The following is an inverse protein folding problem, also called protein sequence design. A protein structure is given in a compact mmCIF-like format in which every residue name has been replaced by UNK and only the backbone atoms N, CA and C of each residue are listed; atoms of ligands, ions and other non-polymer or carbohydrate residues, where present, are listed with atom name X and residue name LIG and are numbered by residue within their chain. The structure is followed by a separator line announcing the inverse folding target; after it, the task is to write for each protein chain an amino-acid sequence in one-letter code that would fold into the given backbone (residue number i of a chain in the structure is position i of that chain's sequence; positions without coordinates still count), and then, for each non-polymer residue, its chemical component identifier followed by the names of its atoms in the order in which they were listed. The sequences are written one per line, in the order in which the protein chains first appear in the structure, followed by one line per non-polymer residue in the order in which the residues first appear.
data_IF_442260541327
#
_entry.id   IF_442260541327
#
_cell.length_a   1.000
_cell.length_b   1.000
_cell.length_c   1.000
_cell.angle_alpha   90.00
_cell.angle_beta   90.00
_cell.angle_gamma   90.00
#
_symmetry.space_group_name_H-M   'P 1'
#
loop_
_entity.id
_entity.type
_entity.pdbx_description
1 polymer ?
#
# COMPACT_ATOMS: atom_id res chain seq x y z
N UNK A 1 1.48 -20.50 1.05
CA UNK A 1 -0.03 -20.84 0.36
C UNK A 1 -0.30 -21.92 -0.76
N UNK A 2 -1.25 -22.69 -0.27
CA UNK A 2 -1.39 -23.98 -1.16
C UNK A 2 -2.77 -24.09 -1.41
N UNK A 3 -3.53 -23.06 -0.85
CA UNK A 3 -5.34 -23.21 -0.78
C UNK A 3 -5.73 -21.94 -1.25
N UNK A 4 -7.23 -22.30 -1.49
CA UNK A 4 -7.83 -20.65 -2.09
C UNK A 4 -7.92 -19.85 -0.32
N UNK A 5 -8.28 -20.72 0.27
CA UNK A 5 -8.67 -20.25 2.11
C UNK A 5 -7.48 -20.04 2.64
N UNK A 6 -5.90 -20.40 2.37
CA UNK A 6 -5.27 -20.11 3.07
C UNK A 6 -4.39 -18.33 2.03
N UNK A 7 -4.46 -18.18 0.90
CA UNK A 7 -4.72 -17.11 0.35
C UNK A 7 -5.58 -16.09 0.81
N UNK A 8 -6.93 -16.21 0.78
CA UNK A 8 -7.87 -15.91 1.80
C UNK A 8 -7.96 -15.28 3.36
N UNK A 9 -7.11 -15.87 3.69
CA UNK A 9 -6.42 -15.61 5.28
C UNK A 9 -5.13 -15.01 5.11
N UNK A 10 -4.90 -15.06 4.13
CA UNK A 10 -3.64 -14.25 4.31
C UNK A 10 -3.85 -12.86 3.14
N UNK A 11 -4.80 -12.76 2.44
CA UNK A 11 -5.68 -11.47 2.27
C UNK A 11 -6.16 -10.31 3.45
N UNK A 12 -7.21 -11.63 4.09
CA UNK A 12 -7.34 -10.64 5.17
C UNK A 12 -6.19 -9.90 6.54
N UNK A 13 -5.40 -11.10 6.54
CA UNK A 13 -3.86 -10.39 6.89
C UNK A 13 -3.55 -9.02 6.56
N UNK A 14 -3.24 -8.64 5.39
CA UNK A 14 -2.77 -7.85 5.02
C UNK A 14 -4.05 -6.19 5.21
N UNK A 15 -5.59 -6.82 4.87
CA UNK A 15 -6.05 -5.86 5.37
C UNK A 15 -6.42 -5.27 6.98
N UNK A 16 -5.70 -6.30 7.53
CA UNK A 16 -6.30 -5.89 8.79
C UNK A 16 -4.85 -5.10 9.19
N UNK A 17 -3.75 -4.57 8.62
CA UNK A 17 -2.54 -4.14 8.90
C UNK A 17 -3.13 -2.74 8.05
N UNK A 18 -3.08 -2.84 6.69
CA UNK A 18 -3.81 -1.55 5.70
C UNK A 18 -4.53 -0.38 6.64
N UNK A 19 -5.66 -1.53 6.90
CA UNK A 19 -6.71 -0.56 7.95
C UNK A 19 -5.79 0.17 8.92
N UNK A 20 -5.11 -0.44 10.02
CA UNK A 20 -4.43 0.08 10.85
C UNK A 20 -3.56 1.60 10.53
N UNK A 21 -3.03 1.56 8.74
CA UNK A 21 -2.44 2.36 8.54
C UNK A 21 -3.18 3.86 8.22
N UNK A 22 -4.54 3.99 7.90
CA UNK A 22 -5.53 4.80 7.45
C UNK A 22 -5.98 5.41 8.38
N UNK A 23 -5.78 5.33 9.89
CA UNK A 23 -5.99 5.54 10.87
C UNK A 23 -5.10 5.59 11.99
N UNK A 24 -5.93 6.63 13.52
CA UNK A 24 -4.71 6.89 14.43
C UNK A 24 -3.95 7.41 14.81
N UNK A 25 -2.76 7.13 15.03
CA UNK A 25 -1.31 8.04 14.76
C UNK A 25 -1.05 8.08 13.49
N UNK A 26 -1.13 7.27 12.40
CA UNK A 26 -0.69 7.69 10.63
C UNK A 26 -1.34 8.44 10.38
N UNK A 27 -2.70 8.92 10.83
CA UNK A 27 -3.16 10.22 10.22
C UNK A 27 -3.38 11.55 11.07
N UNK A 28 -2.84 11.87 12.53
CA UNK A 28 -2.52 12.36 13.83
C UNK A 28 -1.19 12.83 13.36
N UNK A 29 -0.11 11.97 13.28
CA UNK A 29 1.10 12.15 13.56
C UNK A 29 1.28 13.43 12.78
N UNK A 30 1.25 13.51 11.33
CA UNK A 30 1.76 14.34 10.33
C UNK A 30 0.67 15.36 10.25
N UNK A 31 -0.22 15.21 10.67
CA UNK A 31 -1.17 16.48 11.03
C UNK A 31 -0.99 17.63 11.84
N UNK A 32 -0.60 16.65 12.95
CA UNK A 32 -0.55 17.82 14.16
C UNK A 32 1.58 18.42 14.34
N UNK A 33 2.12 17.76 12.73
CA UNK A 33 3.41 18.32 12.38
C UNK A 33 2.85 19.40 11.47
N UNK A 34 1.54 19.54 10.83
CA UNK A 34 1.35 20.21 9.77
C UNK A 34 0.93 21.69 10.39
N UNK A 35 0.02 21.90 11.96
CA UNK A 35 -0.55 22.21 12.27
C UNK A 35 -1.96 22.68 11.90
N UNK A 36 -1.84 21.19 11.57
CA UNK A 36 -3.95 21.20 11.21
C UNK A 36 -4.18 21.33 12.44
N UNK A 37 -3.34 20.21 13.57
CA UNK A 37 -4.71 20.22 14.97
C UNK A 37 -2.90 20.61 16.10
N UNK A 38 -3.59 21.01 17.18
CA UNK A 38 -2.94 21.09 18.27
C UNK A 38 -2.81 20.15 19.24
N UNK A 39 -1.33 19.51 19.72
CA UNK A 39 -0.96 18.88 21.11
C UNK A 39 -1.22 19.60 22.46
N UNK A 40 -2.61 19.07 23.43
CA UNK A 40 -2.42 19.54 24.20
C UNK A 40 -2.15 19.53 25.25
N UNK A 41 -1.36 20.03 26.19
CA UNK A 41 -0.42 19.58 27.52
C UNK A 41 -1.31 18.68 28.60
N UNK A 42 -2.72 18.64 28.50
CA UNK A 42 -3.81 17.92 29.39
C UNK A 42 -4.14 16.37 29.18
N UNK A 43 -3.83 16.02 27.94
CA UNK A 43 -4.23 14.71 27.24
C UNK A 43 -2.49 13.96 27.38
N UNK A 44 -1.87 13.92 28.79
CA UNK A 44 -0.82 13.08 28.77
C UNK A 44 0.10 13.75 27.82
N UNK A 45 0.08 15.01 27.06
CA UNK A 45 1.11 15.31 26.03
C UNK A 45 1.08 14.64 24.61
N UNK A 46 0.25 13.98 24.71
CA UNK A 46 0.43 12.81 23.24
C UNK A 46 0.59 13.87 22.03
N UNK A 47 1.48 13.45 20.92
CA UNK A 47 1.93 13.84 19.87
C UNK A 47 2.31 15.79 20.25
N UNK A 48 2.89 15.82 21.89
CA UNK A 48 3.59 17.15 21.78
C UNK A 48 4.68 17.37 21.49
N UNK A 49 5.60 16.67 20.99
CA UNK A 49 7.04 16.59 21.00
C UNK A 49 6.70 16.44 19.45
N UNK A 50 6.05 15.75 18.61
CA UNK A 50 5.79 16.03 17.29
C UNK A 50 5.48 17.35 16.70
N UNK A 51 4.42 17.85 17.80
CA UNK A 51 4.04 19.11 17.19
C UNK A 51 4.36 20.09 17.25
N UNK A 52 5.69 19.88 18.73
CA UNK A 52 6.70 21.22 18.87
C UNK A 52 7.92 20.72 17.79
N UNK A 53 8.18 20.12 17.02
CA UNK A 53 9.24 19.31 16.32
C UNK A 53 10.27 19.37 17.43
N UNK A 54 10.18 18.85 18.48
CA UNK A 54 11.38 18.44 19.22
C UNK A 54 11.31 16.77 19.79
N UNK A 55 11.05 16.09 18.88
CA UNK A 55 10.57 14.45 19.01
C UNK A 55 12.74 14.13 18.72
N UNK A 56 12.55 13.16 18.92
CA UNK A 56 14.12 12.16 18.89
C UNK A 56 14.07 11.17 17.99
N UNK A 57 14.97 10.24 17.73
CA UNK A 57 15.02 9.23 16.75
C UNK A 57 14.19 8.04 17.83
N UNK A 58 14.20 8.17 19.09
CA UNK A 58 13.68 7.27 20.13
C UNK A 58 11.83 7.43 20.22
N UNK A 59 11.40 8.30 19.56
CA UNK A 59 9.60 8.91 19.78
C UNK A 59 9.15 7.55 19.53
N UNK A 60 8.27 6.72 20.51
CA UNK A 60 7.86 5.82 20.16
C UNK A 60 6.25 5.88 18.72
N UNK A 61 6.03 6.79 19.09
CA UNK A 61 5.20 6.80 17.68
C UNK A 61 5.83 7.37 16.13
N UNK A 62 7.03 7.41 16.48
CA UNK A 62 7.95 7.48 15.29
C UNK A 62 8.10 5.87 14.88
N UNK A 63 9.03 5.49 15.50
CA UNK A 63 9.37 3.63 15.63
C UNK A 63 8.14 2.99 15.23
N UNK A 64 7.00 3.09 16.08
CA UNK A 64 5.90 2.57 16.03
C UNK A 64 5.45 2.77 14.13
N UNK A 65 5.21 3.70 13.54
CA UNK A 65 5.03 4.09 11.83
C UNK A 65 5.77 3.13 11.56
N UNK A 66 7.34 3.41 11.41
CA UNK A 66 8.06 2.87 10.78
C UNK A 66 7.84 1.40 10.83
N UNK A 67 8.06 0.50 11.99
CA UNK A 67 8.16 -0.45 12.16
C UNK A 67 6.68 -1.41 11.36
N UNK A 68 5.35 -0.26 11.38
CA UNK A 68 4.00 -1.02 11.09
C UNK A 68 3.84 -1.14 9.59
N UNK A 69 4.85 -0.41 9.25
CA UNK A 69 4.83 -0.27 7.48
C UNK A 69 5.67 -1.29 6.91
N UNK A 70 6.91 -1.61 7.49
CA UNK A 70 7.71 -2.34 7.24
C UNK A 70 7.11 -3.92 7.22
N UNK A 71 6.04 -4.12 8.85
CA UNK A 71 5.48 -5.18 8.81
C UNK A 71 4.51 -5.39 7.86
N UNK A 72 3.80 -4.63 7.31
CA UNK A 72 2.71 -4.61 6.14
C UNK A 72 3.36 -5.18 5.06
N UNK A 73 4.71 -4.16 5.08
CA UNK A 73 5.52 -4.57 3.49
C UNK A 73 5.91 -6.37 3.83
N UNK A 74 6.71 -7.09 4.66
CA UNK A 74 6.51 -8.10 4.50
C UNK A 74 5.36 -9.17 4.19
N UNK A 75 4.31 -8.62 4.85
CA UNK A 75 2.87 -9.80 4.59
C UNK A 75 2.65 -9.34 3.52
N UNK A 76 2.82 -8.40 2.44
CA UNK A 76 3.04 -8.16 0.94
C UNK A 76 3.46 -9.13 0.44
N UNK A 77 4.88 -9.20 0.80
CA UNK A 77 6.20 -10.06 0.26
C UNK A 77 5.42 -10.88 0.15
N UNK A 78 5.24 -11.77 1.38
CA UNK A 78 4.47 -13.26 1.83
C UNK A 78 3.89 -13.68 1.26
N UNK A 79 2.61 -12.52 0.82
CA UNK A 79 1.67 -12.79 -0.35
C UNK A 79 2.03 -13.51 -1.81
N UNK A 80 2.67 -12.04 -2.41
CA UNK A 80 3.80 -12.04 -3.64
C UNK A 80 4.12 -13.18 -3.97
N UNK A 81 5.10 -13.40 -2.99
CA UNK A 81 6.35 -15.02 -2.86
C UNK A 81 5.32 -16.26 -3.03
N UNK A 82 4.16 -16.16 -1.94
CA UNK A 82 3.65 -17.30 -2.14
C UNK A 82 2.24 -17.49 -3.51
N UNK A 83 1.82 -16.52 -4.17
CA UNK A 83 1.61 -16.56 -6.09
C UNK A 83 2.72 -17.37 -6.89
N UNK A 84 3.84 -16.64 -6.90
CA UNK A 84 5.53 -16.97 -7.60
C UNK A 84 5.51 -18.60 -7.72
N UNK A 85 5.01 -19.31 -6.40
CA UNK A 85 5.44 -20.51 -5.74
C UNK A 85 4.21 -21.14 -6.86
N UNK A 86 2.96 -20.76 -7.07
CA UNK A 86 1.73 -21.41 -7.19
C UNK A 86 2.00 -22.61 -8.45
N UNK A 87 2.98 -22.22 -9.88
CA UNK A 87 3.38 -23.05 -10.66
C UNK A 87 4.28 -23.79 -10.46
N UNK A 88 5.01 -23.42 -9.73
CA UNK A 88 6.39 -24.28 -9.07
C UNK A 88 6.05 -25.30 -7.86
N UNK A 89 4.56 -25.59 -7.61
CA UNK A 89 3.94 -26.62 -6.24
C UNK A 89 2.90 -27.40 -7.59
N UNK A 90 3.07 -28.92 -7.92
CA UNK A 90 1.85 -29.57 -8.45
C UNK A 90 0.86 -29.47 -7.72
N UNK A 91 1.20 -29.55 -6.24
CA UNK A 91 -0.45 -29.98 -5.71
C UNK A 91 -1.61 -28.95 -4.88
N UNK A 92 -1.15 -28.00 -5.85
CA UNK A 92 -1.87 -26.62 -5.88
C UNK A 92 -3.05 -26.68 -6.86
N UNK A 93 -4.16 -26.98 -6.62
CA UNK A 93 -5.51 -27.77 -7.28
C UNK A 93 -6.14 -25.94 -7.33
N UNK A 94 -6.20 -25.11 -8.47
CA UNK A 94 -6.95 -23.76 -8.45
C UNK A 94 -8.08 -24.26 -9.58
N UNK A 95 -9.11 -23.54 -9.62
CA UNK A 95 -10.37 -23.44 -10.48
C UNK A 95 -9.80 -22.03 -11.47
N UNK A 96 -9.54 -21.76 -12.29
CA UNK A 96 -9.45 -20.61 -13.25
C UNK A 96 -9.98 -19.25 -12.66
N UNK A 97 -11.54 -19.59 -11.77
CA UNK A 97 -11.76 -18.27 -11.14
C UNK A 97 -10.97 -18.47 -9.93
N UNK A 98 -10.17 -19.10 -9.71
CA UNK A 98 -9.60 -18.93 -7.81
C UNK A 98 -8.42 -18.23 -8.68
N UNK A 99 -7.69 -18.62 -9.59
CA UNK A 99 -6.18 -17.99 -10.16
C UNK A 99 -6.69 -16.37 -10.44
N UNK A 100 -8.14 -16.27 -10.77
CA UNK A 100 -8.21 -15.10 -10.63
C UNK A 100 -8.68 -14.16 -9.69
N UNK A 101 -9.02 -15.24 -8.75
CA UNK A 101 -9.72 -14.44 -7.57
C UNK A 101 -8.08 -13.94 -6.65
N UNK A 102 -7.17 -14.69 -7.05
CA UNK A 102 -5.39 -14.19 -5.98
C UNK A 102 -4.73 -13.55 -7.17
N UNK A 103 -5.12 -12.95 -8.50
CA UNK A 103 -4.56 -12.18 -9.13
C UNK A 103 -4.95 -10.61 -8.51
N UNK A 104 -6.55 -10.41 -8.20
CA UNK A 104 -6.80 -9.44 -7.19
C UNK A 104 -6.11 -9.21 -6.01
N UNK A 105 -6.40 -9.94 -5.52
CA UNK A 105 -5.50 -10.82 -4.13
C UNK A 105 -3.92 -10.40 -4.05
N UNK A 106 -2.88 -10.37 -5.20
CA UNK A 106 -1.85 -9.92 -5.44
C UNK A 106 -1.56 -8.56 -5.33
N UNK A 107 -2.69 -8.50 -6.46
CA UNK A 107 -2.69 -6.56 -6.95
C UNK A 107 -2.82 -6.12 -5.69
N UNK A 108 -3.84 -6.58 -5.24
CA UNK A 108 -4.10 -5.68 -3.74
C UNK A 108 -2.66 -5.33 -2.34
N UNK A 109 -1.92 -6.79 -2.61
CA UNK A 109 -0.78 -6.59 -1.74
C UNK A 109 0.42 -5.97 -2.41
N UNK A 110 0.59 -5.58 -3.76
CA UNK A 110 1.21 -4.95 -4.40
C UNK A 110 0.54 -3.43 -3.92
N UNK A 111 -0.36 -2.97 -4.35
CA UNK A 111 -0.77 -1.73 -3.67
C UNK A 111 -0.38 -1.56 -2.15
N UNK A 112 -0.85 -2.43 -1.46
CA UNK A 112 -0.42 -2.23 0.07
C UNK A 112 1.01 -1.52 0.36
N UNK A 113 2.21 -2.38 -0.91
CA UNK A 113 3.71 -2.55 -0.40
C UNK A 113 3.88 -0.66 -0.88
N UNK A 114 2.84 -0.38 -2.01
CA UNK A 114 3.50 0.21 -2.61
C UNK A 114 3.09 1.78 -1.67
N UNK A 115 1.87 1.52 -1.31
CA UNK A 115 1.06 2.74 -0.15
C UNK A 115 1.88 2.84 0.99
N UNK A 116 2.50 1.91 1.30
CA UNK A 116 3.65 1.58 2.70
C UNK A 116 4.62 2.23 2.18
N UNK A 117 5.50 2.06 1.30
CA UNK A 117 6.60 2.95 0.72
C UNK A 117 6.50 4.67 0.44
N UNK A 118 5.34 4.76 -0.09
CA UNK A 118 5.04 5.92 -0.68
C UNK A 118 4.54 7.10 1.06
N UNK A 119 3.86 6.28 1.26
CA UNK A 119 3.92 6.88 3.32
C UNK A 119 5.31 7.05 4.09
N UNK A 120 5.84 6.17 4.00
CA UNK A 120 7.05 5.97 4.23
C UNK A 120 8.51 7.48 4.26
N UNK A 121 8.12 7.16 2.73
CA UNK A 121 8.92 8.22 2.05
C UNK A 121 8.02 9.84 2.11
N UNK A 122 6.93 9.94 2.04
CA UNK A 122 6.77 11.05 2.54
C UNK A 122 7.24 11.26 3.99
N UNK A 123 7.25 10.80 5.12
CA UNK A 123 7.49 11.57 6.62
C UNK A 123 9.00 11.34 6.86
N UNK A 124 9.92 10.28 6.20
CA UNK A 124 10.96 9.95 6.62
C UNK A 124 12.42 9.81 5.34
N UNK A 125 11.98 11.02 4.54
CA UNK A 125 13.04 11.07 3.02
C UNK A 125 12.69 12.77 3.09
N UNK A 126 13.40 13.17 2.30
CA UNK A 126 13.56 14.61 1.71
C UNK A 126 12.28 14.34 0.34
N UNK A 127 11.81 16.03 -0.02
CA UNK A 127 10.99 15.97 -1.02
C UNK A 127 11.46 15.42 -2.23
N UNK A 128 10.60 14.95 -3.13
CA UNK A 128 11.36 14.05 -4.24
C UNK A 128 11.90 15.55 -5.09
N UNK A 129 12.65 15.66 -6.02
CA UNK A 129 13.66 17.04 -6.70
C UNK A 129 14.46 15.89 -7.67
N UNK A 130 13.76 15.66 -8.81
CA UNK A 130 14.63 14.73 -10.24
C UNK A 130 15.69 14.98 -10.92
N UNK A 131 16.13 16.48 -10.25
CA UNK A 131 17.94 15.99 -10.19
C UNK A 131 19.00 15.77 -9.38
N UNK A 132 17.87 15.89 -8.22
CA UNK A 132 19.19 14.78 -6.76
C UNK A 132 18.71 13.82 -6.28
N UNK A 133 17.31 13.42 -6.93
CA UNK A 133 16.86 12.02 -6.64
C UNK A 133 17.48 10.72 -6.68
N UNK A 134 18.40 10.48 -7.42
CA UNK A 134 19.45 9.45 -7.73
C UNK A 134 20.39 9.59 -6.74
N UNK A 135 20.79 10.83 -6.03
CA UNK A 135 22.12 10.94 -4.97
C UNK A 135 21.52 10.93 -3.37
N UNK A 136 20.26 11.19 -3.19
CA UNK A 136 19.33 11.58 -2.25
C UNK A 136 18.84 10.16 -1.52
N UNK A 137 19.27 10.08 -0.23
CA UNK A 137 19.00 8.85 0.48
C UNK A 137 17.38 8.72 0.62
N UNK A 138 16.83 7.22 -0.13
CA UNK A 138 15.46 6.99 0.27
C UNK A 138 15.15 5.99 1.03
N UNK A 139 14.43 5.02 1.01
CA UNK A 139 14.23 3.75 1.96
C UNK A 139 15.22 2.50 1.49
N UNK A 140 15.02 1.66 2.95
CA UNK A 140 15.74 0.45 2.47
C UNK A 140 14.39 -0.60 2.03
N UNK A 141 14.75 -1.03 0.40
CA UNK A 141 13.60 -1.75 -0.21
C UNK A 141 14.25 -3.47 0.06
N UNK A 142 12.48 -3.37 0.80
CA UNK A 142 12.52 -5.20 0.62
C UNK A 142 11.21 -5.35 -0.01
N UNK A 143 11.62 -6.79 -0.98
CA UNK A 143 10.80 -6.40 -2.28
C UNK A 143 10.64 -7.75 -2.23
N UNK A 144 11.42 -8.95 -1.31
CA UNK A 144 11.09 -10.38 -1.43
C UNK A 144 10.99 -10.53 0.26
N UNK A 145 10.61 -12.01 0.24
CA UNK A 145 10.12 -12.35 1.75
C UNK A 145 10.92 -13.37 1.85
N UNK A 146 11.75 -12.83 3.04
CA UNK A 146 12.83 -13.58 3.41
C UNK A 146 12.65 -13.55 4.88
N UNK A 147 11.91 -13.82 5.54
CA UNK A 147 11.63 -14.22 7.34
C UNK A 147 13.23 -14.28 8.06
N UNK A 148 14.16 -15.00 7.84
CA UNK A 148 15.19 -15.59 8.46
C UNK A 148 16.45 -14.60 8.05
N UNK A 149 16.48 -13.77 7.39
CA UNK A 149 17.88 -12.75 6.96
C UNK A 149 18.34 -12.31 8.13
N UNK A 150 19.56 -12.51 8.11
CA UNK A 150 20.14 -12.00 9.32
C UNK A 150 20.46 -10.73 8.61
N UNK A 151 20.67 -9.51 10.46
CA UNK A 151 20.65 -8.29 10.66
C UNK A 151 21.39 -7.73 10.07
N UNK A 152 22.74 -8.24 9.77
CA UNK A 152 23.53 -7.89 8.54
C UNK A 152 23.64 -7.71 6.95
N UNK A 153 22.45 -8.37 6.45
CA UNK A 153 22.04 -8.53 5.49
C UNK A 153 20.45 -7.45 5.09
N UNK A 154 20.19 -6.66 5.91
CA UNK A 154 19.08 -5.81 6.13
C UNK A 154 19.46 -4.96 4.98
N UNK A 155 18.85 -4.59 3.49
CA UNK A 155 19.23 -3.48 2.72
C UNK A 155 19.83 -2.48 3.16
N UNK A 156 20.42 -1.03 3.19
CA UNK A 156 20.68 -0.36 3.43
C UNK A 156 19.84 1.14 2.70
N UNK A 157 19.78 2.01 2.84
CA UNK A 157 18.58 3.31 2.24
C UNK A 157 19.40 2.88 0.42
N UNK A 158 18.27 2.72 -0.19
CA UNK A 158 18.71 2.82 -1.49
C UNK A 158 18.26 4.72 -1.60
N UNK A 159 18.04 4.93 -3.11
CA UNK A 159 18.09 6.30 -3.35
C UNK A 159 17.06 6.44 -3.61
N UNK A 160 16.42 7.82 -3.51
CA UNK A 160 15.13 8.33 -3.57
C UNK A 160 14.64 8.24 -5.06
N UNK A 161 15.43 8.08 -5.77
CA UNK A 161 14.70 7.43 -7.15
C UNK A 161 14.19 6.19 -7.04
N UNK A 162 15.58 5.41 -6.73
CA UNK A 162 14.71 3.94 -6.74
C UNK A 162 13.45 3.53 -5.91
N UNK A 163 13.36 4.37 -4.87
CA UNK A 163 12.51 4.20 -4.00
C UNK A 163 10.87 4.89 -4.39
N UNK A 164 10.91 5.88 -5.22
CA UNK A 164 10.02 6.06 -6.06
C UNK A 164 9.54 5.65 -7.24
N UNK A 165 10.47 4.30 -8.36
CA UNK A 165 10.54 3.74 -8.94
C UNK A 165 9.77 2.37 -8.69
N UNK A 166 10.57 1.85 -7.06
CA UNK A 166 9.69 0.94 -6.78
C UNK A 166 8.19 1.06 -6.11
N UNK A 167 7.63 2.41 -5.95
CA UNK A 167 6.23 2.57 -5.79
C UNK A 167 5.70 2.23 -6.79
N UNK A 168 6.45 2.94 -8.12
CA UNK A 168 5.34 3.76 -9.08
C UNK A 168 5.30 1.87 -9.84
N UNK A 169 6.26 1.13 -9.82
CA UNK A 169 6.25 -0.21 -10.00
C UNK A 169 5.23 -1.50 -9.35
N UNK A 170 5.41 -0.94 -8.07
CA UNK A 170 4.06 -1.77 -7.06
C UNK A 170 2.79 -1.78 -7.70
N UNK A 171 2.59 0.05 -7.72
CA UNK A 171 1.50 0.32 -8.50
C UNK A 171 0.39 0.08 -9.81
N UNK A 172 1.58 -0.13 -10.97
CA UNK A 172 1.64 -0.46 -12.19
C UNK A 172 1.17 -2.34 -12.19
N UNK A 173 1.95 -2.89 -11.24
CA UNK A 173 1.85 -4.01 -11.25
C UNK A 173 0.25 -4.74 -10.47
N UNK A 174 -0.47 -3.85 -9.52
CA UNK A 174 -1.30 -3.23 -9.11
C UNK A 174 -2.21 -3.42 -9.53
N UNK A 175 -2.82 -2.72 -10.51
CA UNK A 175 -3.28 -2.24 -11.94
C UNK A 175 -3.86 -3.08 -12.71
N UNK A 176 -2.65 -3.72 -13.09
CA UNK A 176 -2.93 -5.18 -14.16
C UNK A 176 -3.32 -5.97 -13.78
N UNK A 177 -3.03 -6.60 -12.89
CA UNK A 177 -3.74 -7.61 -11.91
C UNK A 177 -5.47 -7.44 -11.43
N UNK A 178 -5.39 -6.60 -10.84
CA UNK A 178 -6.91 -6.05 -10.54
C UNK A 178 -7.90 -5.99 -11.84
N UNK A 179 -7.25 -5.28 -12.71
CA UNK A 179 -8.22 -5.23 -14.56
C UNK A 179 -7.96 -6.61 -14.65
N UNK A 180 -6.93 -7.63 -14.93
CA UNK A 180 -6.49 -8.44 -15.95
C UNK A 180 -8.07 -9.59 -15.22
N UNK A 181 -7.97 -9.48 -13.64
CA UNK A 181 -9.24 -10.12 -13.40
C UNK A 181 -10.62 -10.00 -13.17
N UNK A 182 -10.38 -8.53 -13.12
CA UNK A 182 -12.14 -7.77 -13.50
C UNK A 182 -12.70 -8.42 -14.96
N UNK A 183 -11.91 -8.42 -15.73
CA UNK A 183 -12.15 -8.67 -16.82
C UNK A 183 -12.42 -10.58 -17.53
N UNK A 184 -12.23 -11.13 -16.57
CA UNK A 184 -11.36 -12.59 -16.19
C UNK A 184 -12.86 -13.05 -15.50
N UNK A 185 -13.51 -12.64 -14.68
CA UNK A 185 -14.39 -13.02 -14.01
C UNK A 185 -15.97 -12.24 -14.42
N UNK A 186 -17.01 -13.14 -14.47
CA UNK A 186 -17.92 -12.95 -15.13
C UNK A 186 -18.74 -12.80 -13.28
N UNK A 187 -19.81 -11.81 -13.25
CA UNK A 187 -19.88 -11.15 -11.48
C UNK A 187 -18.64 -10.90 -10.82
N UNK A 188 -17.50 -10.08 -11.03
CA UNK A 188 -16.46 -10.01 -10.48
C UNK A 188 -16.73 -8.85 -9.19
N UNK A 189 -17.71 -8.32 -9.21
CA UNK A 189 -18.02 -7.71 -7.82
C UNK A 189 -18.91 -9.03 -6.80
N UNK A 190 -19.56 -9.61 -6.97
CA UNK A 190 -20.17 -10.99 -6.21
C UNK A 190 -18.85 -11.60 -5.72
N UNK A 191 -17.41 -12.36 -7.07
CA UNK A 191 -16.55 -12.99 -6.33
C UNK A 191 -15.91 -12.23 -5.09
N UNK A 192 -15.71 -11.61 -5.65
CA UNK A 192 -14.35 -10.42 -5.24
C UNK A 192 -14.57 -9.86 -3.26
N UNK A 193 -15.64 -9.32 -3.97
CA UNK A 193 -16.90 -8.57 -2.51
C UNK A 193 -17.38 -9.30 -1.75
N UNK A 194 -17.42 -10.95 -1.73
CA UNK A 194 -18.35 -11.88 -1.53
C UNK A 194 -19.78 -11.86 -1.17
N UNK A 195 -20.67 -12.81 -1.38
CA UNK A 195 -21.86 -13.31 -0.93
C UNK A 195 -22.96 -12.42 -0.59
N UNK A 196 -22.52 -11.31 -0.01
CA UNK A 196 -23.51 -10.48 0.84
C UNK A 196 -23.61 -9.13 0.04
N UNK A 197 -23.07 -8.78 -1.12
CA UNK A 197 -23.55 -7.85 -2.21
C UNK A 197 -25.06 -8.20 -2.61
N UNK A 198 -25.81 -8.09 -2.23
CA UNK A 198 -26.97 -8.12 -2.74
C UNK A 198 -27.53 -6.84 -3.72
N UNK A 199 -27.38 -7.48 -5.23
CA UNK A 199 -27.14 -7.14 -6.17
C UNK A 199 -27.54 -5.70 -7.00
N UNK A 200 -28.68 -5.29 -5.76
CA UNK A 200 -29.38 -3.95 -6.14
C UNK A 200 -29.37 -3.18 -5.10
N UNK A 201 -28.89 -2.93 -4.46
CA UNK A 201 -28.88 -2.01 -3.26
C UNK A 201 -27.98 -0.92 -3.25
N UNK A 202 -26.42 -1.51 -3.04
CA UNK A 202 -25.15 -1.06 -2.82
C UNK A 202 -25.07 -0.35 -4.54
N UNK A 203 -24.21 1.08 -4.29
CA UNK A 203 -23.78 1.98 -5.08
C UNK A 203 -22.64 1.04 -6.03
N UNK A 204 -22.78 0.61 -7.06
CA UNK A 204 -21.18 -0.24 -7.98
C UNK A 204 -20.15 -0.53 -7.73
N UNK A 205 -19.83 0.58 -6.68
CA UNK A 205 -18.11 0.80 -6.64
C UNK A 205 -17.96 1.48 -4.90
N UNK A 206 -18.47 0.68 -3.83
CA UNK A 206 -18.72 0.86 -2.60
C UNK A 206 -18.14 -0.36 -2.04
N UNK A 207 -17.25 -0.72 -2.10
CA UNK A 207 -16.79 -1.99 -1.73
C UNK A 207 -16.03 -1.78 -0.75
N UNK A 208 -15.31 -2.48 -0.14
CA UNK A 208 -14.25 -2.07 1.35
C UNK A 208 -12.97 -2.02 0.73
N UNK A 209 -12.68 -2.55 -0.13
CA UNK A 209 -11.16 -3.76 -1.29
C UNK A 209 -10.83 -2.36 -2.11
N UNK A 210 -9.44 -2.86 -2.55
CA UNK A 210 -8.94 -2.02 -3.43
C UNK A 210 -9.40 -2.45 -4.47
N UNK A 211 -9.20 -0.92 -5.62
CA UNK A 211 -10.41 -1.15 -6.66
C UNK A 211 -8.73 -0.27 -7.71
N UNK A 212 -9.23 -0.54 -8.91
CA UNK A 212 -8.14 0.49 -9.68
C UNK A 212 -8.50 1.94 -9.62
N UNK A 213 -9.52 2.08 -8.92
CA UNK A 213 -9.78 3.78 -8.95
C UNK A 213 -8.88 4.06 -7.67
N UNK A 214 -8.76 2.98 -6.75
CA UNK A 214 -8.05 3.08 -5.53
C UNK A 214 -6.68 3.22 -5.86
N UNK A 215 -5.89 2.84 -7.04
CA UNK A 215 -4.43 2.95 -7.50
C UNK A 215 -4.54 3.87 -7.93
N UNK A 216 -5.30 4.36 -9.15
CA UNK A 216 -5.39 5.57 -9.90
C UNK A 216 -5.23 6.76 -8.65
N UNK A 217 -5.77 6.66 -8.28
CA UNK A 217 -5.77 7.63 -6.99
C UNK A 217 -4.63 7.95 -6.28
N UNK A 218 -4.10 6.82 -5.76
CA UNK A 218 -2.58 6.99 -5.49
C UNK A 218 -1.67 6.72 -6.43
N UNK A 219 -1.89 6.63 -7.63
CA UNK A 219 -0.70 6.90 -8.59
C UNK A 219 -0.68 8.79 -8.79
N UNK A 220 -2.02 9.23 -8.65
CA UNK A 220 -2.18 11.02 -9.04
C UNK A 220 -1.52 11.48 -7.68
N UNK A 221 -1.50 11.09 -6.57
CA UNK A 221 -0.64 11.41 -5.32
C UNK A 221 1.20 11.38 -5.38
N UNK A 222 1.23 10.40 -5.89
CA UNK A 222 2.72 9.72 -6.22
C UNK A 222 3.28 10.95 -6.80
N UNK A 223 2.29 11.02 -8.33
CA UNK A 223 2.67 12.01 -9.48
C UNK A 223 3.27 13.42 -8.98
N UNK A 224 2.43 14.25 -7.83
CA UNK A 224 1.84 15.53 -7.29
C UNK A 224 3.51 15.41 -6.13
N UNK A 225 3.55 14.16 -5.83
CA UNK A 225 4.79 14.25 -4.61
C UNK A 225 5.70 14.48 -5.44
N UNK A 226 6.11 13.91 -7.04
CA UNK A 226 7.11 13.98 -8.01
C UNK A 226 7.34 14.74 -8.69
N UNK A 227 6.39 16.04 -8.53
CA UNK A 227 6.27 17.09 -9.46
C UNK A 227 5.75 16.84 -11.00
N UNK A 228 5.65 15.87 -11.02
CA UNK A 228 4.61 15.58 -12.30
C UNK A 228 3.35 15.44 -12.60
N UNK A 229 3.56 16.90 -12.31
CA UNK A 229 1.78 17.65 -12.96
C UNK A 229 1.06 17.25 -13.92
N UNK A 230 1.89 16.31 -14.73
CA UNK A 230 1.22 16.37 -16.53
C UNK A 230 0.31 14.94 -16.03
N UNK A 231 1.21 13.75 -15.19
CA UNK A 231 0.41 12.39 -14.62
C UNK A 231 -0.19 12.75 -13.49
N UNK A 232 0.04 13.54 -12.74
CA UNK A 232 -1.33 14.02 -11.79
C UNK A 232 -2.11 14.43 -11.86
N UNK A 233 -2.14 15.28 -13.20
CA UNK A 233 -3.75 15.62 -13.34
C UNK A 233 -4.55 14.74 -14.32
N UNK A 234 -3.64 13.78 -15.45
CA UNK A 234 -4.47 12.65 -15.46
C UNK A 234 -4.99 11.68 -14.78
N UNK A 235 -4.42 11.12 -14.45
CA UNK A 235 -5.12 10.45 -13.19
C UNK A 235 -6.26 11.10 -12.41
N UNK A 236 -6.17 11.94 -11.80
CA UNK A 236 -7.07 12.59 -10.86
C UNK A 236 -8.17 12.82 -11.80
N UNK A 237 -8.03 13.44 -13.44
CA UNK A 237 -8.96 13.28 -14.35
C UNK A 237 -9.72 12.36 -14.50
N UNK A 238 -9.27 11.51 -14.75
CA UNK A 238 -9.12 9.91 -14.86
C UNK A 238 -10.66 10.14 -13.60
N UNK A 239 -10.24 9.59 -12.66
CA UNK A 239 -11.22 9.50 -11.44
C UNK A 239 -12.17 10.45 -11.50
N UNK A 240 -12.10 12.11 -11.44
CA UNK A 240 -13.22 12.64 -11.40
C UNK A 240 -14.72 12.71 -12.65
N UNK A 241 -13.87 12.55 -14.15
CA UNK A 241 -14.36 12.39 -15.23
C UNK A 241 -15.13 11.21 -15.21
N UNK A 242 -14.56 9.77 -14.33
CA UNK A 242 -15.44 8.40 -14.77
C UNK A 242 -17.24 8.63 -14.10
N UNK A 243 -17.37 9.93 -13.30
CA UNK A 243 -18.82 9.78 -13.24
C UNK A 243 -19.01 8.51 -12.10
N UNK A 244 -18.40 7.84 -11.40
CA UNK A 244 -18.17 6.54 -10.55
C UNK A 244 -18.37 7.14 -9.19
N UNK A 245 -18.09 8.71 -8.86
CA UNK A 245 -18.45 9.30 -7.17
C UNK A 245 -18.83 10.53 -7.12
#
# INVERSE_FOLDING_TARGET
LTTIVRFEEARAGIYSVYLGLTGGSYVLAPEVQADAFNAVADFSNKYGELHRWTFESTNSTVETIWANCYAAIGRANFFIDGVGKIDENPEIELTEIQKQQINVYEGEAYFTRAYCYFYLATLFCRDYDVATAANTPGLPLQVKYEPQLAATQYPGRSSLEDTYNQILEDLEEAEVRIETAKNGIADYDRYINGAYVTVNTAPKNCGNYITVDVVTALKARVALQMDDYENAAKYAGDLVNSNRY
#
